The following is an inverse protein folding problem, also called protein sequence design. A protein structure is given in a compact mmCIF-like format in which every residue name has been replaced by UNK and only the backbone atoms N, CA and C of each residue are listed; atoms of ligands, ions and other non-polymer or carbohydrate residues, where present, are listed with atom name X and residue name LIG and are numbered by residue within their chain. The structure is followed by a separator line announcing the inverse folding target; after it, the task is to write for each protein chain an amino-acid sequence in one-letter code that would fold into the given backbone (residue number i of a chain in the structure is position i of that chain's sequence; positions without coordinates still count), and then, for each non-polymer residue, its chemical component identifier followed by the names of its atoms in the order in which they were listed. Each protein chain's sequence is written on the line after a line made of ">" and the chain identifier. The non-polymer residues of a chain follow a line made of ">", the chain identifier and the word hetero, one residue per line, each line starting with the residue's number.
data_IF_125357849540
#
_entry.id   IF_125357849540
#
_cell.length_a   1.000
_cell.length_b   1.000
_cell.length_c   1.000
_cell.angle_alpha   90.00
_cell.angle_beta   90.00
_cell.angle_gamma   90.00
#
_symmetry.space_group_name_H-M   'P 1'
#
loop_
_entity.id
_entity.type
_entity.pdbx_description
1 polymer ?
#
# COMPACT_ATOMS: atom_id res chain seq x y z
N UNK A 1 1.33 54.77 24.27
CA UNK A 1 3.01 56.03 23.59
C UNK A 1 3.85 55.67 24.05
N UNK A 2 4.67 55.12 24.15
CA UNK A 2 5.75 54.82 24.29
C UNK A 2 6.35 53.60 23.02
N UNK A 3 7.08 54.31 21.65
CA UNK A 3 7.23 53.57 20.80
C UNK A 3 8.80 52.47 21.32
N UNK A 4 8.42 51.39 20.47
CA UNK A 4 9.22 50.72 20.01
C UNK A 4 10.12 51.38 19.22
N UNK A 5 11.52 50.66 20.02
CA UNK A 5 12.61 50.59 19.70
C UNK A 5 13.98 49.80 20.60
N UNK A 6 13.97 48.58 20.58
CA UNK A 6 14.87 47.92 20.30
C UNK A 6 14.48 46.19 20.01
N UNK A 7 14.35 46.72 18.64
CA UNK A 7 14.72 45.30 17.41
C UNK A 7 16.14 45.64 17.60
N UNK A 8 17.01 44.46 17.22
CA UNK A 8 18.29 43.99 16.93
C UNK A 8 19.16 44.06 17.63
N UNK A 9 19.27 42.37 18.73
CA UNK A 9 20.02 42.22 19.08
C UNK A 9 19.67 40.70 19.65
N UNK A 10 20.00 39.59 19.02
CA UNK A 10 20.95 38.85 18.43
C UNK A 10 20.45 37.70 17.21
N UNK A 11 20.67 37.93 15.95
CA UNK A 11 21.31 37.58 15.24
C UNK A 11 22.28 36.38 15.18
N UNK A 12 22.01 35.21 15.11
CA UNK A 12 22.66 34.28 14.68
C UNK A 12 23.50 33.31 15.64
N UNK A 13 23.11 32.33 15.51
CA UNK A 13 24.17 31.05 15.60
C UNK A 13 23.59 29.28 15.50
N UNK A 14 23.27 29.33 14.14
CA UNK A 14 24.25 28.12 13.36
C UNK A 14 23.61 26.79 13.17
N UNK A 15 23.44 26.35 12.13
CA UNK A 15 23.24 25.14 12.05
C UNK A 15 23.59 24.19 12.48
N UNK A 16 23.39 22.68 13.22
CA UNK A 16 23.89 21.94 13.76
C UNK A 16 23.29 21.19 13.21
N UNK A 17 23.32 20.71 11.30
CA UNK A 17 23.10 19.38 11.08
C UNK A 17 23.48 18.35 11.25
N UNK A 18 23.29 17.66 12.18
CA UNK A 18 23.83 16.01 12.48
C UNK A 18 23.08 15.07 11.16
N UNK A 19 24.16 15.16 10.34
CA UNK A 19 24.52 14.24 9.54
C UNK A 19 24.41 12.77 9.67
N UNK A 20 23.58 11.92 10.37
CA UNK A 20 23.67 10.76 9.88
C UNK A 20 23.62 10.02 8.97
N UNK A 21 24.72 9.50 8.36
CA UNK A 21 24.67 8.57 7.49
C UNK A 21 25.44 6.97 7.60
N UNK A 22 24.25 5.96 7.30
CA UNK A 22 25.10 4.85 7.36
C UNK A 22 24.22 3.85 8.41
N UNK A 23 23.72 2.69 7.80
CA UNK A 23 24.14 1.43 7.21
C UNK A 23 22.56 0.99 6.30
N UNK A 24 22.78 0.75 5.22
CA UNK A 24 22.06 -0.19 3.82
C UNK A 24 22.87 -1.47 4.32
N UNK A 25 22.04 -2.19 5.09
CA UNK A 25 22.52 -3.78 5.24
C UNK A 25 22.39 -4.75 3.71
N UNK A 26 22.98 -4.18 2.43
CA UNK A 26 23.01 -5.22 2.02
C UNK A 26 23.20 -6.64 2.09
N UNK A 27 22.00 -7.54 1.70
CA UNK A 27 22.07 -9.10 1.72
C UNK A 27 23.64 -9.11 0.66
N UNK A 28 24.07 -10.20 1.41
CA UNK A 28 25.22 -10.91 0.72
C UNK A 28 24.15 -12.36 -0.45
N UNK A 29 24.06 -11.82 -1.64
CA UNK A 29 23.70 -12.28 -3.06
C UNK A 29 24.16 -11.89 -3.99
N UNK A 30 25.33 -11.59 -4.28
CA UNK A 30 26.00 -11.30 -6.11
C UNK A 30 27.28 -11.93 -5.87
N UNK A 31 27.76 -13.09 -6.57
CA UNK A 31 28.66 -13.86 -7.08
C UNK A 31 28.07 -14.48 -8.48
N UNK A 32 28.08 -14.88 -9.42
CA UNK A 32 29.04 -14.26 -10.36
C UNK A 32 28.27 -14.44 -11.86
N UNK A 33 28.85 -14.04 -12.80
CA UNK A 33 27.72 -14.16 -14.31
C UNK A 33 28.90 -15.21 -15.19
N UNK A 34 28.46 -15.92 -16.15
CA UNK A 34 29.00 -16.74 -16.65
C UNK A 34 29.41 -18.05 -16.61
N UNK A 35 28.72 -18.93 -17.25
CA UNK A 35 29.42 -20.20 -17.94
C UNK A 35 27.85 -20.85 -18.72
N UNK A 36 27.60 -20.72 -19.86
CA UNK A 36 27.53 -21.56 -21.00
C UNK A 36 28.26 -22.02 -21.97
N UNK A 37 28.85 -23.36 -22.31
CA UNK A 37 27.55 -23.72 -23.45
C UNK A 37 27.63 -25.00 -23.49
N UNK A 38 26.32 -25.74 -24.11
CA UNK A 38 26.20 -26.98 -25.83
C UNK A 38 26.23 -27.81 -25.36
N UNK A 39 24.95 -28.19 -26.01
CA UNK A 39 24.40 -29.01 -26.97
C UNK A 39 23.90 -30.57 -26.60
N UNK A 40 22.40 -30.63 -26.21
CA UNK A 40 22.02 -31.80 -27.52
C UNK A 40 20.53 -31.25 -27.77
N UNK A 41 20.14 -32.17 -29.49
CA UNK A 41 19.32 -31.75 -30.07
C UNK A 41 18.76 -33.07 -30.69
N UNK A 42 17.32 -33.20 -30.30
CA UNK A 42 16.58 -34.13 -31.71
C UNK A 42 15.22 -33.50 -31.33
N UNK A 43 14.57 -33.11 -32.09
CA UNK A 43 13.09 -32.85 -32.44
C UNK A 43 11.97 -33.70 -32.44
N UNK A 44 10.91 -32.99 -31.95
CA UNK A 44 9.02 -34.07 -33.05
C UNK A 44 8.46 -32.33 -32.83
N UNK A 45 7.60 -32.47 -33.78
CA UNK A 45 6.48 -31.47 -33.79
C UNK A 45 5.53 -31.90 -32.85
N UNK A 46 4.85 -31.07 -32.85
CA UNK A 46 2.96 -31.16 -32.58
C UNK A 46 2.45 -29.58 -32.85
N UNK A 47 1.62 -29.65 -34.21
CA UNK A 47 1.16 -28.45 -35.11
C UNK A 47 -0.48 -28.29 -34.28
N UNK A 48 -0.50 -27.70 -33.18
CA UNK A 48 -2.12 -26.79 -33.17
C UNK A 48 -2.47 -26.07 -33.61
N UNK A 49 -3.01 -25.08 -34.83
CA UNK A 49 -3.25 -24.01 -35.03
C UNK A 49 -5.14 -23.53 -34.17
N UNK A 50 -4.71 -22.58 -34.14
CA UNK A 50 -6.30 -22.11 -33.96
C UNK A 50 -7.00 -21.95 -32.24
N UNK A 51 -7.27 -20.40 -31.83
CA UNK A 51 -7.83 -19.81 -32.38
C UNK A 51 -7.91 -18.33 -31.85
N UNK A 52 -7.13 -17.37 -32.36
CA UNK A 52 -7.36 -15.97 -31.02
C UNK A 52 -8.61 -15.28 -30.72
N UNK A 53 -9.21 -15.21 -29.36
CA UNK A 53 -9.69 -15.01 -29.19
C UNK A 53 -8.88 -13.47 -28.45
N UNK A 54 -9.31 -12.14 -28.71
CA UNK A 54 -8.50 -10.77 -28.57
C UNK A 54 -9.31 -10.51 -26.73
N UNK A 55 -7.66 -11.22 -26.11
CA UNK A 55 -7.44 -11.25 -24.68
C UNK A 55 -7.31 -9.59 -24.03
N UNK A 56 -8.09 -9.02 -23.54
CA UNK A 56 -7.89 -7.99 -22.95
C UNK A 56 -6.92 -7.66 -22.08
N UNK A 57 -5.56 -7.18 -22.53
CA UNK A 57 -4.37 -7.00 -22.22
C UNK A 57 -4.06 -7.12 -21.24
N UNK A 58 -3.79 -8.50 -20.19
CA UNK A 58 -3.49 -8.34 -18.62
C UNK A 58 -2.11 -8.19 -18.33
N UNK A 59 -2.50 -6.39 -17.85
CA UNK A 59 -1.34 -6.29 -17.16
C UNK A 59 -1.51 -7.08 -16.28
N UNK A 60 0.14 -7.26 -16.35
CA UNK A 60 0.73 -8.21 -15.25
C UNK A 60 0.57 -7.48 -13.76
N UNK A 61 -0.76 -8.22 -13.36
CA UNK A 61 -0.89 -7.66 -11.95
C UNK A 61 0.06 -7.80 -10.97
N UNK A 62 0.33 -7.11 -10.48
CA UNK A 62 2.07 -6.90 -9.55
C UNK A 62 1.31 -7.69 -8.29
N UNK A 63 2.01 -8.73 -7.85
CA UNK A 63 1.24 -9.09 -6.25
C UNK A 63 1.05 -8.46 -5.31
N UNK A 64 -0.01 -8.77 -4.66
CA UNK A 64 -0.98 -8.24 -3.65
C UNK A 64 -0.51 -8.47 -1.88
N UNK A 65 -0.14 -7.87 -1.05
CA UNK A 65 0.36 -8.35 -0.38
C UNK A 65 -0.65 -8.26 0.58
N UNK A 66 -0.87 -9.10 1.75
CA UNK A 66 -2.24 -9.88 2.47
C UNK A 66 -1.19 -10.08 3.75
N UNK A 67 -2.30 -10.06 4.80
CA UNK A 67 -1.96 -9.72 6.10
C UNK A 67 -3.88 -10.26 7.01
N UNK A 68 -3.52 -11.54 7.78
CA UNK A 68 -5.19 -11.18 8.30
C UNK A 68 -4.59 -11.02 9.76
N UNK A 69 -5.64 -10.22 10.20
CA UNK A 69 -5.83 -9.58 11.23
C UNK A 69 -7.27 -9.55 12.32
N UNK A 70 -6.88 -9.61 13.68
CA UNK A 70 -8.59 -9.63 13.98
C UNK A 70 -8.83 -8.25 14.19
N UNK A 71 -9.90 -7.85 13.58
CA UNK A 71 -10.17 -6.01 13.92
C UNK A 71 -11.73 -5.87 14.11
N UNK A 72 -11.70 -4.66 14.90
CA UNK A 72 -13.12 -4.34 15.21
C UNK A 72 -13.20 -2.85 14.40
N UNK A 73 -14.65 -2.68 14.27
CA UNK A 73 -14.77 -1.07 13.65
C UNK A 73 -15.04 -0.02 14.78
N UNK A 74 -14.76 1.23 14.33
CA UNK A 74 -14.64 2.30 15.29
C UNK A 74 -15.81 3.19 15.59
N UNK A 75 -16.83 2.45 14.13
CA UNK A 75 -18.49 3.02 14.60
C UNK A 75 -19.11 1.98 13.83
N UNK A 76 -20.44 2.17 14.82
CA UNK A 76 -21.65 1.17 14.83
C UNK A 76 -22.24 0.83 13.06
N UNK A 77 -22.00 2.45 12.77
CA UNK A 77 -22.66 2.02 10.51
C UNK A 77 -21.87 1.56 10.28
N UNK A 78 -20.32 1.78 10.10
CA UNK A 78 -19.64 0.99 9.44
C UNK A 78 -19.21 -0.68 9.85
N UNK A 79 -20.09 -0.72 10.93
CA UNK A 79 -20.18 -2.18 11.12
C UNK A 79 -21.04 -2.66 10.49
N UNK A 80 -22.24 -2.26 10.51
CA UNK A 80 -23.27 -2.67 10.27
C UNK A 80 -23.43 -2.76 8.77
N UNK A 81 -22.77 -2.17 7.84
CA UNK A 81 -22.62 -2.31 6.49
C UNK A 81 -21.62 -2.85 5.81
N UNK A 82 -20.48 -3.14 6.84
CA UNK A 82 -19.39 -4.08 6.43
C UNK A 82 -19.07 -5.63 7.19
N UNK A 83 -19.46 -5.80 8.28
CA UNK A 83 -19.78 -6.73 8.71
C UNK A 83 -19.70 -8.21 8.35
N UNK A 84 -20.25 -8.29 7.31
CA UNK A 84 -20.34 -9.58 6.30
C UNK A 84 -19.35 -9.49 5.45
N UNK A 85 -18.32 -8.43 5.18
CA UNK A 85 -17.38 -8.56 4.51
C UNK A 85 -15.77 -9.47 5.32
N UNK A 86 -15.15 -9.67 4.36
CA UNK A 86 -13.71 -10.52 4.96
C UNK A 86 -12.84 -10.00 4.79
N UNK A 87 -12.62 -9.43 3.48
CA UNK A 87 -11.30 -8.27 2.47
C UNK A 87 -11.25 -6.94 2.61
N UNK A 88 -10.43 -6.57 3.37
CA UNK A 88 -10.39 -4.93 3.31
C UNK A 88 -9.39 -4.42 2.32
N UNK A 89 -9.73 -3.58 1.49
CA UNK A 89 -8.49 -3.05 0.83
C UNK A 89 -8.10 -1.91 1.94
N UNK A 90 -6.77 -1.64 2.24
CA UNK A 90 -6.36 -0.88 3.02
C UNK A 90 -4.74 0.12 2.50
N UNK A 91 -5.01 1.09 2.54
CA UNK A 91 -4.46 2.57 2.49
C UNK A 91 -3.85 3.48 3.20
N UNK A 92 -4.41 3.00 4.55
CA UNK A 92 -2.71 4.07 5.58
C UNK A 92 -3.40 2.61 6.62
N UNK A 93 -2.72 2.56 7.76
CA UNK A 93 -1.55 2.16 9.02
C UNK A 93 -1.46 2.95 9.94
N UNK A 94 -2.09 3.46 10.80
CA UNK A 94 -1.38 4.32 11.89
C UNK A 94 -1.58 4.01 13.44
N UNK A 95 -0.48 4.00 14.13
CA UNK A 95 -0.35 3.93 15.84
C UNK A 95 -1.46 5.15 16.29
N UNK A 96 -2.26 5.94 16.07
CA UNK A 96 -2.86 6.65 16.30
C UNK A 96 -4.13 7.64 16.26
N UNK A 97 -5.05 7.52 16.46
CA UNK A 97 -6.52 7.39 15.87
C UNK A 97 -6.92 8.66 14.85
N UNK A 98 -6.38 9.68 15.86
CA UNK A 98 -6.48 11.14 15.18
C UNK A 98 -5.70 11.31 14.14
N UNK A 99 -5.23 10.62 13.39
CA UNK A 99 -3.84 10.37 12.52
C UNK A 99 -4.39 9.77 11.31
N UNK A 100 -5.28 8.58 11.88
CA UNK A 100 -5.93 8.08 11.08
C UNK A 100 -7.41 8.31 10.63
N UNK A 101 -7.96 9.54 11.53
CA UNK A 101 -9.20 10.37 11.04
C UNK A 101 -8.77 11.60 10.26
N UNK A 102 -7.67 12.20 10.48
CA UNK A 102 -6.99 12.98 9.41
C UNK A 102 -6.87 12.62 8.18
N UNK A 103 -6.41 11.15 8.04
CA UNK A 103 -6.14 10.80 6.67
C UNK A 103 -7.71 10.11 5.71
N UNK A 104 -8.17 9.84 6.79
CA UNK A 104 -9.59 9.36 6.24
C UNK A 104 -10.20 10.72 5.59
N UNK A 105 -10.24 12.08 6.39
CA UNK A 105 -11.03 13.20 5.69
C UNK A 105 -10.03 13.69 4.02
N UNK A 106 -8.84 13.60 3.92
CA UNK A 106 -7.77 13.62 3.11
C UNK A 106 -8.67 12.64 2.11
N UNK A 107 -9.03 11.52 2.35
CA UNK A 107 -9.45 10.46 1.42
C UNK A 107 -10.93 10.38 1.40
N UNK A 108 -11.41 10.99 1.97
CA UNK A 108 -13.05 11.53 1.28
C UNK A 108 -12.95 12.88 0.71
N UNK A 109 -11.99 13.77 0.97
CA UNK A 109 -11.73 14.60 -0.17
C UNK A 109 -11.53 14.49 -1.78
N UNK A 110 -10.58 13.28 -1.80
CA UNK A 110 -10.17 12.47 -2.92
C UNK A 110 -11.70 11.81 -3.99
N UNK A 111 -12.64 11.47 -2.56
CA UNK A 111 -14.02 10.92 -3.23
C UNK A 111 -13.64 9.51 -3.43
N UNK A 112 -12.77 9.02 -2.29
CA UNK A 112 -13.57 7.30 -1.64
C UNK A 112 -13.96 7.64 -0.51
N UNK A 113 -14.70 6.33 -0.02
CA UNK A 113 -15.56 6.04 1.20
C UNK A 113 -15.02 5.47 2.25
N UNK A 114 -13.99 5.84 3.16
CA UNK A 114 -13.38 5.38 3.92
C UNK A 114 -13.41 4.86 5.34
N UNK A 115 -13.85 3.68 5.76
CA UNK A 115 -13.63 3.93 7.05
C UNK A 115 -12.10 3.35 7.82
N UNK A 116 -12.49 3.15 9.31
CA UNK A 116 -11.44 2.53 10.35
C UNK A 116 -11.82 1.72 10.81
N UNK A 117 -10.64 1.20 10.48
CA UNK A 117 -10.90 -0.59 11.80
C UNK A 117 -9.73 -0.16 12.47
N UNK A 118 -10.12 -0.71 13.94
CA UNK A 118 -9.08 -1.03 14.72
C UNK A 118 -8.71 -2.61 15.10
N UNK A 119 -7.49 -2.64 14.58
CA UNK A 119 -6.52 -4.07 14.68
C UNK A 119 -6.00 -4.76 15.90
N UNK A 120 -6.25 -5.98 16.09
CA UNK A 120 -5.41 -6.50 17.20
C UNK A 120 -4.00 -6.01 17.80
N UNK A 121 -3.09 -5.40 16.72
CA UNK A 121 -2.19 -5.39 17.37
C UNK A 121 -1.86 -3.77 17.56
N UNK A 122 -3.24 -3.04 17.65
CA UNK A 122 -3.10 -1.69 18.30
C UNK A 122 -3.06 -0.92 16.88
N UNK A 123 -2.97 -1.05 16.04
CA UNK A 123 -2.51 -0.09 14.95
C UNK A 123 -4.67 -0.40 14.31
N UNK A 124 -4.92 1.18 13.85
CA UNK A 124 -6.37 1.85 13.16
C UNK A 124 -5.47 1.71 11.67
N UNK A 125 -6.39 1.31 10.90
CA UNK A 125 -6.65 1.02 9.46
C UNK A 125 -7.37 1.77 9.13
N UNK A 126 -7.12 2.27 7.80
CA UNK A 126 -7.94 2.88 7.10
C UNK A 126 -8.30 2.31 5.93
N UNK A 127 -9.24 1.78 6.03
CA UNK A 127 -9.95 1.00 4.37
C UNK A 127 -10.95 2.03 3.81
N UNK A 128 -10.27 1.35 2.35
CA UNK A 128 -11.49 2.86 1.24
C UNK A 128 -12.25 1.47 0.74
N UNK A 129 -12.66 0.40 1.21
CA UNK A 129 -13.41 -1.06 0.21
C UNK A 129 -13.04 -2.11 0.66
N UNK A 130 -14.61 -2.79 0.90
CA UNK A 130 -14.24 -4.18 1.76
C UNK A 130 -15.11 -5.15 0.59
N UNK A 131 -15.05 -6.13 1.37
CA UNK A 131 -15.87 -7.53 -0.05
C UNK A 131 -15.40 -8.71 0.48
N UNK A 132 -16.70 -9.51 -0.20
CA UNK A 132 -16.51 -10.46 0.75
C UNK A 132 -15.71 -11.95 -0.33
N UNK A 133 -15.79 -11.15 -1.40
CA UNK A 133 -14.84 -12.13 -2.22
C UNK A 133 -13.48 -11.67 -2.52
N UNK A 134 -12.28 -12.48 -2.53
CA UNK A 134 -10.30 -11.89 -2.66
C UNK A 134 -10.45 -11.19 -3.45
N UNK A 135 -10.94 -11.81 -5.04
CA UNK A 135 -11.06 -11.74 -6.03
C UNK A 135 -10.83 -10.19 -6.36
N UNK A 136 -12.13 -9.93 -5.83
CA UNK A 136 -12.96 -8.68 -6.05
C UNK A 136 -11.85 -7.31 -5.25
N UNK A 137 -11.52 -7.81 -4.18
CA UNK A 137 -10.80 -6.78 -3.43
C UNK A 137 -9.36 -6.84 -4.21
N UNK A 138 -8.74 -7.93 -4.78
CA UNK A 138 -7.20 -7.66 -5.33
C UNK A 138 -7.31 -6.79 -6.42
N UNK A 139 -8.80 -6.95 -7.46
CA UNK A 139 -9.14 -6.39 -8.72
C UNK A 139 -8.92 -4.64 -8.01
N UNK A 140 -9.56 -4.46 -6.92
CA UNK A 140 -9.51 -3.02 -6.35
C UNK A 140 -8.25 -2.51 -6.28
N UNK A 141 -7.44 -3.11 -5.79
CA UNK A 141 -5.81 -3.32 -4.87
C UNK A 141 -5.90 -2.12 -6.35
N UNK A 142 -5.45 -3.60 -7.95
CA UNK A 142 -4.69 -3.33 -8.48
C UNK A 142 -5.46 -2.10 -9.05
N UNK A 143 -6.68 -1.96 -9.25
CA UNK A 143 -7.20 -0.68 -9.81
C UNK A 143 -6.69 0.82 -9.13
N UNK A 144 -6.45 0.72 -7.68
CA UNK A 144 -5.90 1.89 -7.25
C UNK A 144 -4.76 2.00 -7.06
N UNK A 145 -3.80 1.44 -7.05
CA UNK A 145 -2.45 1.16 -7.81
C UNK A 145 -2.37 1.77 -9.05
N UNK A 146 -3.16 1.68 -10.22
CA UNK A 146 -2.79 2.13 -11.23
C UNK A 146 -3.64 3.20 -11.50
N UNK A 147 -4.53 3.47 -10.90
CA UNK A 147 -5.13 5.44 -10.69
C UNK A 147 -4.35 6.25 -9.92
N UNK A 148 -3.85 5.80 -9.11
CA UNK A 148 -3.23 6.66 -7.63
C UNK A 148 -1.92 6.00 -7.22
N UNK A 149 -0.44 6.26 -8.17
CA UNK A 149 0.48 5.65 -7.73
C UNK A 149 1.07 6.16 -6.96
N UNK A 150 0.44 7.07 -5.77
CA UNK A 150 0.85 7.79 -4.93
C UNK A 150 0.30 6.20 -3.92
N UNK A 151 -0.76 5.88 -3.81
CA UNK A 151 -1.17 4.41 -3.08
C UNK A 151 -1.13 3.01 -3.78
N UNK A 152 0.59 3.20 -4.02
CA UNK A 152 1.18 1.95 -4.48
C UNK A 152 1.54 0.58 -4.06
N UNK A 153 1.85 1.07 -2.26
CA UNK A 153 1.92 0.70 -1.02
C UNK A 153 0.32 -0.22 -0.65
N UNK A 154 -0.99 0.06 -1.04
CA UNK A 154 -2.23 -0.35 -1.00
C UNK A 154 -2.10 -1.98 -0.95
N UNK A 155 -2.82 -2.31 0.22
CA UNK A 155 -2.78 -3.82 0.89
C UNK A 155 -4.09 -4.37 1.16
N UNK A 156 -4.10 -5.87 1.25
CA UNK A 156 -5.04 -6.41 1.85
C UNK A 156 -5.09 -7.22 2.85
N UNK A 157 -6.33 -6.62 3.93
CA UNK A 157 -6.38 -7.01 5.45
C UNK A 157 -7.76 -8.58 5.25
N UNK A 158 -7.22 -8.96 5.80
CA UNK A 158 -8.51 -10.67 5.77
C UNK A 158 -8.74 -10.39 6.96
N UNK A 159 -9.78 -10.46 7.54
CA UNK A 159 -10.59 -10.23 8.81
C UNK A 159 -10.65 -11.91 9.23
N UNK A 160 -10.20 -12.16 10.49
CA UNK A 160 -10.22 -13.37 10.77
C UNK A 160 -11.28 -13.86 11.72
#
# INVERSE_FOLDING_TARGET
>A
MNRILIFALMLGLAFTACKSKKEVAQSPYTTDPSTQPKVFSVPTADKTTETVKEEPKVAEKQPVAMRKEQVTFTSQTDKEQNEVNSFFVILGSFSQLDNARNYRETLLNQGFTPIILHSETGYYRVCVNSYQAESDARNRVAQIRQSYPQYSDAWLLIKN
#
